data_IF_176567252515
#
_entry.id   IF_176567252515
#
_cell.length_a   1.000
_cell.length_b   1.000
_cell.length_c   1.000
_cell.angle_alpha   90.00
_cell.angle_beta   90.00
_cell.angle_gamma   90.00
#
_symmetry.space_group_name_H-M   'P 1'
#
loop_
_entity.id
_entity.type
_entity.pdbx_description
1 polymer ?
#
# COMPACT_ATOMS: atom_id res chain seq x y z
N UNK A 1 23.13 -16.88 14.52
CA UNK A 1 21.79 -16.84 14.31
C UNK A 1 21.77 -15.93 12.82
N UNK A 2 22.18 -15.06 12.55
CA UNK A 2 21.85 -14.66 10.78
C UNK A 2 22.38 -15.92 9.52
N UNK A 3 23.31 -16.71 9.83
CA UNK A 3 23.58 -17.69 9.00
C UNK A 3 23.27 -18.68 8.82
N UNK A 4 21.79 -18.80 9.73
CA UNK A 4 20.92 -19.96 9.53
C UNK A 4 19.80 -19.48 8.64
N UNK A 5 19.35 -18.06 8.91
CA UNK A 5 18.41 -17.77 8.59
C UNK A 5 19.11 -17.44 6.70
N UNK A 6 20.02 -17.23 6.60
CA UNK A 6 20.47 -16.97 4.97
C UNK A 6 20.47 -18.12 4.35
N UNK A 7 20.95 -19.32 5.38
CA UNK A 7 20.77 -20.82 4.41
C UNK A 7 19.47 -21.20 4.23
N UNK A 8 17.70 -20.99 5.11
CA UNK A 8 16.64 -21.67 4.89
C UNK A 8 16.17 -20.15 3.68
N UNK A 9 16.69 -18.63 3.67
CA UNK A 9 16.69 -18.40 2.30
C UNK A 9 17.19 -19.06 1.03
N UNK A 10 18.18 -18.78 1.33
CA UNK A 10 18.79 -19.69 -0.34
C UNK A 10 18.36 -21.17 -0.42
N UNK A 11 17.75 -21.86 0.11
CA UNK A 11 16.88 -23.45 -0.13
C UNK A 11 15.31 -22.95 -0.48
N UNK A 12 14.97 -21.55 -0.44
CA UNK A 12 13.19 -22.22 -0.74
C UNK A 12 13.53 -20.53 -1.80
N UNK A 13 14.08 -19.71 -1.82
CA UNK A 13 13.76 -18.70 -2.70
C UNK A 13 15.30 -18.40 -3.88
N UNK A 14 15.00 -17.76 -4.89
CA UNK A 14 15.81 -17.28 -5.47
C UNK A 14 16.60 -15.88 -4.62
N UNK A 15 18.18 -15.66 -4.21
CA UNK A 15 18.80 -14.90 -3.71
C UNK A 15 18.29 -14.12 -4.52
N UNK A 16 19.08 -13.99 -5.94
CA UNK A 16 18.97 -12.79 -6.71
C UNK A 16 17.31 -12.10 -7.25
N UNK A 17 16.31 -12.72 -6.66
CA UNK A 17 15.03 -12.30 -7.27
C UNK A 17 14.84 -10.93 -5.87
N UNK A 18 14.43 -9.95 -6.66
CA UNK A 18 13.64 -9.14 -5.53
C UNK A 18 12.02 -9.18 -5.82
N UNK A 19 11.09 -8.88 -4.63
CA UNK A 19 10.18 -8.53 -5.36
C UNK A 19 9.60 -7.10 -5.19
N UNK A 20 9.39 -6.83 -6.17
CA UNK A 20 9.39 -4.88 -6.53
C UNK A 20 7.37 -4.35 -6.19
N UNK A 21 7.21 -3.52 -5.04
CA UNK A 21 5.66 -3.43 -4.95
C UNK A 21 5.83 -1.81 -4.62
N UNK A 22 4.91 -1.16 -5.46
CA UNK A 22 4.58 0.22 -5.28
C UNK A 22 3.23 0.15 -4.40
N UNK A 23 3.20 1.18 -3.07
CA UNK A 23 2.24 1.59 -2.08
C UNK A 23 1.91 2.77 -2.43
N UNK A 24 0.29 3.21 -2.57
CA UNK A 24 -0.05 4.22 -2.37
C UNK A 24 -1.53 4.68 -1.28
N UNK A 25 -1.24 5.78 -0.57
CA UNK A 25 -2.64 5.69 0.48
C UNK A 25 -3.75 6.46 -0.69
N UNK A 26 -4.47 5.77 -0.92
CA UNK A 26 -6.05 6.42 -1.20
C UNK A 26 -6.89 7.24 -0.47
N UNK A 27 -6.64 7.13 0.79
CA UNK A 27 -7.47 8.29 1.64
C UNK A 27 -5.90 8.58 2.63
N UNK A 28 -5.94 9.93 3.30
CA UNK A 28 -4.86 10.30 4.18
C UNK A 28 -5.39 10.88 4.93
N UNK A 29 -5.04 10.25 6.73
CA UNK A 29 -4.95 11.36 7.75
C UNK A 29 -6.77 11.13 8.19
N UNK A 30 -6.86 11.53 9.56
CA UNK A 30 -8.20 11.40 9.98
C UNK A 30 -8.32 10.25 10.41
N UNK A 31 -7.50 9.18 10.68
CA UNK A 31 -7.77 7.68 11.70
C UNK A 31 -8.26 8.33 12.63
N UNK A 32 -9.27 7.18 13.07
CA UNK A 32 -9.99 7.06 14.80
C UNK A 32 -9.44 6.60 15.48
N UNK A 33 -7.95 5.45 15.11
CA UNK A 33 -7.31 4.51 15.43
C UNK A 33 -6.10 5.26 16.48
N UNK A 34 -6.18 4.68 17.71
CA UNK A 34 -4.68 5.23 18.52
C UNK A 34 -3.43 4.60 18.35
N UNK A 35 -2.95 4.41 17.56
CA UNK A 35 -1.98 3.78 17.16
C UNK A 35 -0.67 4.71 17.19
N UNK A 36 -0.04 4.24 18.43
CA UNK A 36 0.90 5.66 19.16
C UNK A 36 2.38 5.93 18.12
N UNK A 37 2.14 5.08 16.78
CA UNK A 37 3.78 4.98 16.31
C UNK A 37 2.96 5.75 14.63
N UNK A 38 1.31 5.97 14.71
CA UNK A 38 0.90 6.32 13.10
C UNK A 38 0.36 7.85 13.52
N UNK A 39 1.48 8.52 11.72
CA UNK A 39 1.35 9.65 12.11
C UNK A 39 -0.42 10.19 11.22
N UNK A 40 -1.36 9.07 11.11
CA UNK A 40 -2.45 9.55 10.08
C UNK A 40 -3.21 9.13 11.07
N UNK A 41 -3.33 9.22 12.46
CA UNK A 41 -3.95 8.82 14.18
C UNK A 41 -5.00 10.57 13.76
N UNK A 42 -5.72 10.46 14.08
CA UNK A 42 -6.43 12.11 14.58
C UNK A 42 -6.04 12.04 16.07
N UNK A 43 -5.66 11.36 16.90
CA UNK A 43 -5.39 11.44 17.99
C UNK A 43 -4.21 12.17 18.27
N UNK A 44 -3.05 12.40 17.43
CA UNK A 44 -2.03 13.10 17.47
C UNK A 44 -1.47 14.14 16.65
N UNK A 45 -0.98 15.34 17.07
CA UNK A 45 -0.59 16.41 15.97
C UNK A 45 0.72 16.08 15.45
N UNK A 46 0.29 15.26 13.91
CA UNK A 46 1.64 15.06 13.51
C UNK A 46 1.63 15.88 11.97
N UNK A 47 0.99 16.99 11.71
CA UNK A 47 1.11 17.49 10.70
C UNK A 47 0.64 17.12 9.28
N UNK A 48 -0.12 15.80 9.51
CA UNK A 48 -0.73 14.92 8.47
C UNK A 48 -2.07 15.51 7.85
N UNK A 49 -2.15 16.23 6.86
CA UNK A 49 -3.58 17.14 6.08
C UNK A 49 -4.15 15.57 5.94
N UNK A 50 -5.79 16.21 6.10
CA UNK A 50 -6.85 14.82 5.78
C UNK A 50 -7.03 15.34 4.44
N UNK A 51 -6.97 14.16 3.62
CA UNK A 51 -6.99 14.39 1.97
C UNK A 51 -8.03 12.92 2.13
N UNK A 52 -9.16 13.40 0.93
CA UNK A 52 -10.18 13.17 0.39
C UNK A 52 -9.54 11.22 0.09
N UNK A 53 -11.08 10.25 -0.23
CA UNK A 53 -10.71 9.23 -0.46
C UNK A 53 -10.63 9.46 -2.93
N UNK A 54 -9.43 9.03 -2.94
CA UNK A 54 -8.87 9.15 -4.45
C UNK A 54 -9.83 8.28 -5.57
N UNK A 55 -10.10 9.40 -6.41
CA UNK A 55 -11.00 8.57 -7.73
C UNK A 55 -10.42 7.17 -8.22
N UNK A 56 -11.15 6.33 -8.92
CA UNK A 56 -10.83 5.34 -9.29
C UNK A 56 -9.92 5.35 -10.31
N UNK A 57 -10.04 6.30 -11.45
CA UNK A 57 -9.23 6.52 -12.39
C UNK A 57 -7.98 7.06 -12.12
N UNK A 58 -7.45 7.81 -10.87
CA UNK A 58 -6.19 7.96 -10.31
C UNK A 58 -5.77 7.02 -10.21
N UNK A 59 -6.54 6.34 -9.17
CA UNK A 59 -5.41 4.80 -8.77
C UNK A 59 -5.41 4.36 -10.11
N UNK A 60 -5.97 4.54 -10.88
CA UNK A 60 -5.68 3.23 -12.24
C UNK A 60 -4.42 3.94 -12.95
N UNK A 61 -4.50 5.30 -12.89
CA UNK A 61 -3.70 5.92 -13.74
C UNK A 61 -2.04 5.80 -12.74
N UNK A 62 -2.19 5.97 -11.57
CA UNK A 62 -1.25 5.72 -10.72
C UNK A 62 -0.63 4.25 -10.67
N UNK A 63 -1.39 3.33 -10.73
CA UNK A 63 -1.42 1.98 -11.16
C UNK A 63 -0.39 1.52 -12.35
N UNK A 64 -0.73 2.45 -13.31
CA UNK A 64 -0.35 2.62 -15.04
C UNK A 64 1.18 2.62 -14.43
N UNK A 65 1.40 3.55 -13.93
CA UNK A 65 2.86 4.35 -13.98
C UNK A 65 3.67 3.49 -12.88
N UNK A 66 3.51 2.99 -12.25
CA UNK A 66 3.82 1.98 -11.14
C UNK A 66 4.06 0.77 -12.07
N UNK A 67 3.33 0.04 -13.09
CA UNK A 67 3.65 -0.92 -13.65
C UNK A 67 4.63 -0.28 -14.48
N UNK A 68 4.68 0.49 -15.64
CA UNK A 68 5.45 1.29 -16.48
C UNK A 68 7.04 1.58 -15.48
N UNK A 69 7.42 1.93 -14.29
CA UNK A 69 8.34 2.07 -13.50
C UNK A 69 9.09 0.38 -13.21
N UNK A 70 8.40 -0.23 -13.52
CA UNK A 70 8.84 -1.95 -13.05
C UNK A 70 8.14 -2.91 -11.83
N UNK A 71 7.08 -2.28 -11.39
CA UNK A 71 6.61 -2.65 -9.89
C UNK A 71 5.83 -3.70 -10.69
N UNK A 72 6.11 -4.73 -9.70
CA UNK A 72 5.39 -6.43 -10.18
C UNK A 72 4.36 -6.10 -9.21
N UNK A 73 4.21 -5.30 -8.21
CA UNK A 73 2.53 -5.49 -7.54
C UNK A 73 2.61 -3.92 -6.99
N UNK A 74 1.44 -3.62 -7.36
CA UNK A 74 0.57 -2.09 -6.59
C UNK A 74 -0.24 -2.24 -5.53
N UNK A 75 0.33 -1.80 -4.72
CA UNK A 75 -0.61 -1.96 -3.17
C UNK A 75 -1.06 -0.66 -3.09
N UNK A 76 -2.99 -0.40 -2.47
CA UNK A 76 -3.26 0.53 -2.28
C UNK A 76 -4.18 0.53 -1.23
N UNK A 77 -4.20 1.07 0.15
CA UNK A 77 -5.07 1.06 1.05
C UNK A 77 -5.99 2.48 1.58
N UNK A 78 -7.17 2.67 2.23
CA UNK A 78 -7.38 4.10 2.97
C UNK A 78 -6.47 3.44 4.66
N UNK A 79 -6.21 5.17 5.52
CA UNK A 79 -6.01 4.84 6.92
C UNK A 79 -6.94 4.23 7.39
N UNK A 80 -6.45 2.94 8.28
CA UNK A 80 -7.03 2.11 9.54
C UNK A 80 -8.11 1.45 9.21
N UNK A 81 -8.73 0.25 9.96
CA UNK A 81 -9.14 -1.11 9.69
C UNK A 81 -10.57 -1.09 9.42
N UNK A 82 -10.73 0.08 8.52
CA UNK A 82 -12.46 0.24 8.43
C UNK A 82 -12.95 0.32 6.68
N UNK A 83 -14.23 -0.74 6.79
CA UNK A 83 -14.75 -0.74 5.56
C UNK A 83 -14.07 -0.62 3.93
N UNK A 84 -14.38 -1.29 3.41
CA UNK A 84 -13.96 -1.37 1.60
C UNK A 84 -14.19 -0.39 1.70
N UNK A 85 -13.72 0.75 0.69
CA UNK A 85 -14.13 1.44 -0.13
C UNK A 85 -14.82 1.50 -1.46
N UNK A 86 -15.86 2.82 -2.06
CA UNK A 86 -16.70 2.02 -3.04
C UNK A 86 -15.97 1.65 -3.99
N UNK A 87 -14.31 2.69 -4.24
CA UNK A 87 -14.22 2.15 -4.95
C UNK A 87 -13.46 1.05 -5.72
N UNK A 88 -13.27 -0.10 -4.61
CA UNK A 88 -12.29 -1.37 -4.60
C UNK A 88 -13.10 -2.17 -5.81
N UNK A 89 -14.21 -2.56 -6.01
CA UNK A 89 -14.74 -3.29 -6.72
C UNK A 89 -14.49 -3.16 -7.97
N UNK A 90 -14.58 -1.35 -8.34
CA UNK A 90 -14.20 -1.02 -9.61
C UNK A 90 -12.76 -1.15 -10.14
N UNK A 91 -12.10 -0.80 -8.94
CA UNK A 91 -10.59 -0.51 -9.41
C UNK A 91 -9.89 -1.83 -9.43
N UNK A 92 -10.73 -3.03 -8.38
CA UNK A 92 -9.53 -4.55 -8.35
C UNK A 92 -10.01 -4.60 -10.22
N UNK A 93 -11.43 -4.80 -10.61
CA UNK A 93 -11.70 -5.19 -12.60
C UNK A 93 -10.58 -4.65 -12.75
N UNK A 94 -10.20 -3.81 -12.84
CA UNK A 94 -9.52 -2.62 -14.07
C UNK A 94 -8.18 -3.20 -13.93
N UNK A 95 -7.74 -3.25 -12.52
CA UNK A 95 -6.58 -3.41 -11.88
C UNK A 95 -5.67 -4.97 -12.51
N UNK A 96 -6.49 -5.62 -12.91
CA UNK A 96 -5.98 -6.79 -12.90
C UNK A 96 -6.37 -7.62 -14.80
N UNK A 97 -6.80 -5.95 -15.04
CA UNK A 97 -6.22 -6.82 -16.98
C UNK A 97 -5.21 -6.03 -17.47
#
# INVERSE_FOLDING_TARGET
MIYRAAQVHRENFNPQAIQLSTLMSIKTGGCPEDCGYCPQSARYQTGVQNQQLLDVDEVITKAKIAKSRGAGRFVWGPHGGGQKPRIWKKSRKLLRQ
#
